data_IF_280350461053
#
_entry.id   IF_280350461053
#
_cell.length_a   1.000
_cell.length_b   1.000
_cell.length_c   1.000
_cell.angle_alpha   90.00
_cell.angle_beta   90.00
_cell.angle_gamma   90.00
#
_symmetry.space_group_name_H-M   'P 1'
#
loop_
_entity.id
_entity.type
_entity.pdbx_description
1 polymer ?
#
# COMPACT_ATOMS: atom_id res chain seq x y z
N UNK A 1 -19.64 -19.92 24.48
CA UNK A 1 -18.07 -18.85 23.91
C UNK A 1 -18.14 -18.66 22.60
N UNK A 2 -18.86 -18.44 21.66
CA UNK A 2 -18.71 -17.92 20.71
C UNK A 2 -18.86 -16.95 19.99
N UNK A 3 -19.63 -15.93 21.18
CA UNK A 3 -19.36 -14.53 21.01
C UNK A 3 -18.52 -13.72 20.83
N UNK A 4 -17.29 -13.68 20.88
CA UNK A 4 -16.07 -13.24 20.61
C UNK A 4 -15.89 -13.56 18.99
N UNK A 5 -16.00 -14.31 18.63
CA UNK A 5 -16.01 -14.97 17.46
C UNK A 5 -16.48 -14.27 16.21
N UNK A 6 -18.18 -14.31 16.42
CA UNK A 6 -19.42 -13.60 15.90
C UNK A 6 -18.90 -11.70 15.99
N UNK A 7 -18.41 -11.47 17.01
CA UNK A 7 -18.45 -10.13 17.19
C UNK A 7 -16.90 -9.24 15.73
N UNK A 8 -15.72 -10.63 16.30
CA UNK A 8 -14.51 -10.46 15.16
C UNK A 8 -14.94 -10.23 13.87
N UNK A 9 -16.38 -11.16 13.42
CA UNK A 9 -16.55 -11.00 11.86
C UNK A 9 -17.74 -10.14 11.87
N UNK A 10 -18.40 -9.76 12.63
CA UNK A 10 -18.90 -8.50 12.52
C UNK A 10 -18.35 -7.01 12.52
N UNK A 11 -17.23 -6.82 13.17
CA UNK A 11 -16.49 -6.02 13.11
C UNK A 11 -15.02 -5.71 11.72
N UNK A 12 -15.20 -7.00 11.32
CA UNK A 12 -14.53 -7.43 10.07
C UNK A 12 -14.99 -6.92 8.83
N UNK A 13 -15.88 -7.13 8.64
CA UNK A 13 -17.31 -6.76 7.64
C UNK A 13 -17.46 -4.85 7.89
N UNK A 14 -17.36 -4.39 8.95
CA UNK A 14 -17.73 -3.40 9.26
C UNK A 14 -16.23 -2.93 8.55
N UNK A 15 -15.22 -3.19 8.51
CA UNK A 15 -13.97 -2.60 8.40
C UNK A 15 -13.99 -2.73 6.60
N UNK A 16 -14.45 -3.47 6.07
CA UNK A 16 -14.32 -4.04 4.69
C UNK A 16 -15.32 -2.90 4.20
N UNK A 17 -16.59 -2.69 4.57
CA UNK A 17 -17.68 -1.37 4.78
C UNK A 17 -17.07 -0.30 4.54
N UNK A 18 -16.28 0.13 5.43
CA UNK A 18 -15.86 1.37 5.61
C UNK A 18 -14.66 1.84 4.80
N UNK A 19 -13.94 0.66 4.07
CA UNK A 19 -12.50 1.22 3.49
C UNK A 19 -12.82 1.94 2.08
N UNK A 20 -14.27 2.16 1.14
CA UNK A 20 -14.71 3.17 0.37
C UNK A 20 -14.65 4.47 0.93
N UNK A 21 -14.87 4.56 1.73
CA UNK A 21 -15.67 5.75 2.71
C UNK A 21 -14.24 6.57 3.77
N UNK A 22 -13.89 5.63 4.11
CA UNK A 22 -12.75 6.17 5.76
C UNK A 22 -12.04 4.82 5.96
N UNK A 23 -10.26 4.55 5.01
CA UNK A 23 -9.53 4.03 5.59
C UNK A 23 -9.04 3.68 6.70
N UNK A 24 -8.75 4.99 7.58
CA UNK A 24 -8.21 4.81 9.14
C UNK A 24 -9.06 4.16 9.92
N UNK A 25 -10.68 4.78 9.42
CA UNK A 25 -11.75 4.10 10.63
C UNK A 25 -12.32 3.10 10.30
N UNK A 26 -11.78 2.17 8.99
CA UNK A 26 -11.97 0.84 8.78
C UNK A 26 -10.59 0.14 9.03
N UNK A 27 -8.82 0.48 9.46
CA UNK A 27 -7.80 0.19 10.62
C UNK A 27 -8.63 -0.07 11.72
N UNK A 28 -9.17 0.62 12.02
CA UNK A 28 -9.95 0.65 14.21
C UNK A 28 -10.78 -0.53 14.00
N UNK A 29 -11.24 -1.01 13.22
CA UNK A 29 -12.12 -1.80 13.10
C UNK A 29 -11.98 -2.95 13.21
N UNK A 30 -10.86 -3.11 11.86
CA UNK A 30 -9.65 -4.33 11.68
C UNK A 30 -8.84 -4.53 12.97
N UNK A 31 -8.44 -3.51 13.69
CA UNK A 31 -7.40 -3.58 15.22
C UNK A 31 -8.60 -4.38 16.21
N UNK A 32 -9.84 -4.04 16.57
CA UNK A 32 -10.79 -4.28 17.04
C UNK A 32 -11.06 -5.39 16.76
N UNK A 33 -11.65 -6.06 15.26
CA UNK A 33 -11.09 -7.78 15.08
C UNK A 33 -10.04 -8.71 15.40
N UNK A 34 -9.06 -7.76 15.27
CA UNK A 34 -7.75 -8.99 15.62
C UNK A 34 -7.83 -8.98 17.56
N UNK A 35 -7.90 -7.80 17.82
CA UNK A 35 -8.09 -8.03 19.66
C UNK A 35 -8.96 -8.74 19.96
N UNK A 36 -10.41 -9.13 19.31
CA UNK A 36 -11.12 -10.26 19.59
C UNK A 36 -10.83 -11.51 19.35
N UNK A 37 -10.52 -11.71 18.14
CA UNK A 37 -9.89 -13.03 18.03
C UNK A 37 -9.05 -13.29 16.45
N UNK A 38 -7.52 -13.07 17.66
CA UNK A 38 -6.43 -12.90 16.02
C UNK A 38 -5.95 -13.74 15.43
N UNK A 39 -6.59 -15.44 15.92
CA UNK A 39 -7.11 -16.57 14.61
C UNK A 39 -8.16 -16.18 13.75
N UNK A 40 -8.62 -15.06 13.58
CA UNK A 40 -9.76 -14.86 12.49
C UNK A 40 -8.95 -14.83 11.17
N UNK A 41 -9.41 -15.29 10.30
CA UNK A 41 -8.99 -15.89 8.82
C UNK A 41 -8.95 -14.17 8.30
N UNK A 42 -7.98 -14.01 7.90
CA UNK A 42 -7.67 -12.77 6.64
C UNK A 42 -7.69 -11.40 7.72
N UNK A 43 -7.50 -11.44 8.95
CA UNK A 43 -7.51 -9.94 9.68
C UNK A 43 -5.89 -9.61 9.12
N UNK A 44 -4.88 -10.64 9.50
CA UNK A 44 -3.60 -9.78 9.37
C UNK A 44 -3.38 -8.85 8.14
N UNK A 45 -4.21 -9.91 7.07
CA UNK A 45 -3.85 -9.08 5.54
C UNK A 45 -4.90 -8.17 5.27
N UNK A 46 -5.80 -7.97 6.19
CA UNK A 46 -6.81 -6.86 5.96
C UNK A 46 -6.27 -5.62 6.72
N UNK A 47 -5.29 -5.84 8.04
CA UNK A 47 -4.78 -4.64 8.39
C UNK A 47 -3.62 -4.25 7.31
N UNK A 48 -2.92 -5.05 6.55
CA UNK A 48 -1.73 -5.06 6.05
C UNK A 48 -2.05 -3.83 4.65
N UNK A 49 -3.16 -4.55 3.75
CA UNK A 49 -3.87 -3.71 2.69
C UNK A 49 -3.98 -2.49 3.55
N UNK A 50 -4.70 -2.19 4.53
CA UNK A 50 -5.11 -0.37 4.46
C UNK A 50 -3.60 0.01 5.17
N UNK A 51 -2.92 -0.85 5.90
CA UNK A 51 -1.30 0.32 6.00
C UNK A 51 -0.90 0.48 4.76
N UNK A 52 -0.74 -0.23 4.03
CA UNK A 52 -0.50 -0.07 2.38
C UNK A 52 -1.19 1.11 1.83
N UNK A 53 -2.64 1.06 1.61
CA UNK A 53 -3.81 2.19 1.51
C UNK A 53 -3.13 3.66 2.08
N UNK A 54 -2.96 3.18 3.29
CA UNK A 54 -2.56 4.66 4.26
C UNK A 54 -1.79 5.41 3.70
N UNK A 55 -0.56 4.93 3.69
CA UNK A 55 1.17 5.09 3.51
C UNK A 55 0.83 5.28 1.96
N UNK A 56 0.21 4.65 1.00
CA UNK A 56 -0.17 5.56 -0.58
C UNK A 56 -1.04 7.14 -0.64
N UNK A 57 -1.93 6.69 0.76
CA UNK A 57 -2.79 8.46 1.07
C UNK A 57 -1.29 9.26 1.43
N UNK A 58 -0.64 8.91 2.22
CA UNK A 58 0.32 9.95 2.42
C UNK A 58 1.63 9.99 1.67
N UNK A 59 1.60 11.84 0.89
CA UNK A 59 2.50 12.06 -0.01
C UNK A 59 3.53 12.84 0.52
N UNK A 60 5.06 12.55 0.75
CA UNK A 60 5.68 13.36 1.27
C UNK A 60 5.82 14.40 0.00
N UNK A 61 6.14 15.65 0.37
CA UNK A 61 6.27 16.71 -1.03
C UNK A 61 5.66 16.59 -2.47
N UNK A 62 3.88 15.83 -2.17
CA UNK A 62 3.97 15.87 -3.49
C UNK A 62 4.07 14.40 -4.08
N UNK A 63 5.41 13.68 -3.65
CA UNK A 63 5.30 12.41 -4.02
C UNK A 63 4.55 11.04 -3.34
N UNK A 64 4.18 10.34 -3.80
CA UNK A 64 4.03 8.93 -2.67
C UNK A 64 5.20 8.18 -2.03
N UNK A 65 5.00 8.25 -0.36
CA UNK A 65 6.20 7.33 0.06
C UNK A 65 6.28 5.82 0.32
N UNK A 66 7.33 5.94 -0.76
CA UNK A 66 7.37 4.45 -1.46
C UNK A 66 8.03 3.57 -0.13
N UNK A 67 8.99 4.45 0.60
CA UNK A 67 9.41 3.84 1.80
C UNK A 67 8.43 3.03 3.05
N UNK A 68 7.48 4.52 2.84
CA UNK A 68 6.17 4.27 4.05
C UNK A 68 5.14 2.68 3.34
N UNK A 69 5.11 2.93 2.29
CA UNK A 69 4.07 1.70 1.66
C UNK A 69 4.68 0.30 2.01
N UNK A 70 6.31 0.33 1.77
CA UNK A 70 6.96 -0.59 1.89
C UNK A 70 6.90 -1.01 3.47
N UNK A 71 6.58 -0.34 4.63
CA UNK A 71 6.71 -0.27 6.08
C UNK A 71 8.11 -0.42 6.42
N UNK A 72 8.99 0.19 5.45
CA UNK A 72 10.54 0.81 5.92
C UNK A 72 10.76 1.98 6.17
N UNK A 73 12.35 2.04 6.87
CA UNK A 73 12.75 3.32 7.19
C UNK A 73 13.59 3.73 6.29
N UNK A 74 13.69 4.56 5.31
CA UNK A 74 14.84 5.54 4.59
C UNK A 74 16.11 4.97 4.59
N UNK A 75 16.57 4.67 5.85
CA UNK A 75 17.90 4.47 6.18
C UNK A 75 18.46 2.68 6.06
N UNK A 76 17.32 2.34 5.60
CA UNK A 76 17.52 0.64 5.40
C UNK A 76 18.28 0.27 4.91
N UNK A 77 18.68 -1.26 5.02
CA UNK A 77 19.96 -2.22 4.58
C UNK A 77 18.89 -3.12 3.03
N UNK A 78 19.88 -3.14 2.13
CA UNK A 78 18.77 -3.44 1.23
C UNK A 78 18.69 -5.16 1.05
N UNK A 79 19.27 -5.53 2.24
CA UNK A 79 19.30 -6.92 2.31
C UNK A 79 17.94 -7.20 3.26
N UNK A 80 17.43 -6.43 4.49
CA UNK A 80 16.39 -6.00 4.90
C UNK A 80 15.22 -5.69 4.23
N UNK A 81 15.60 -4.68 3.03
CA UNK A 81 14.09 -4.38 2.70
C UNK A 81 13.85 -5.63 1.57
N UNK A 82 14.92 -6.62 1.25
CA UNK A 82 14.46 -7.65 0.08
C UNK A 82 13.51 -8.72 1.23
N UNK A 83 13.64 -8.46 2.25
CA UNK A 83 13.12 -9.62 2.97
C UNK A 83 11.87 -9.16 3.59
N UNK A 84 11.51 -7.94 3.80
CA UNK A 84 10.25 -6.73 3.73
C UNK A 84 9.37 -6.92 2.75
N UNK A 85 9.90 -7.31 1.63
CA UNK A 85 8.95 -6.90 0.54
C UNK A 85 8.49 -8.45 0.21
N UNK A 86 9.24 -9.47 0.04
CA UNK A 86 9.06 -11.19 0.33
C UNK A 86 8.12 -11.37 1.21
N UNK A 87 8.56 -10.93 2.59
CA UNK A 87 7.20 -11.25 3.22
C UNK A 87 5.58 -10.20 3.04
N UNK A 88 5.92 -9.27 2.64
CA UNK A 88 4.36 -8.73 2.07
C UNK A 88 3.37 -9.18 1.00
N UNK A 89 4.94 -9.48 0.05
CA UNK A 89 4.23 -9.91 -1.36
C UNK A 89 4.26 -11.41 -1.43
N UNK A 90 3.89 -12.16 -0.36
CA UNK A 90 3.76 -13.42 0.13
C UNK A 90 2.09 -13.17 0.70
N UNK A 91 2.29 -11.84 2.22
CA UNK A 91 0.87 -11.52 2.47
C UNK A 91 -0.34 -11.28 1.47
N UNK A 92 -0.05 -10.88 0.88
CA UNK A 92 -0.91 -9.36 -0.13
C UNK A 92 -0.87 -10.74 -1.53
N UNK A 93 -0.68 -11.60 -1.37
CA UNK A 93 -0.89 -12.04 -3.20
C UNK A 93 -2.13 -12.50 -3.23
N UNK A 94 -2.96 -12.38 -4.62
CA UNK A 94 -3.76 -12.12 -4.68
C UNK A 94 -4.48 -14.15 -4.59
N UNK A 95 -3.91 -14.97 -4.67
CA UNK A 95 -4.24 -16.56 -4.63
C UNK A 95 -4.51 -16.90 -3.07
N UNK A 96 -3.92 -16.09 -2.10
CA UNK A 96 -4.15 -16.52 -0.58
C UNK A 96 -5.03 -15.56 -0.50
N UNK A 97 -4.87 -14.15 -0.58
CA UNK A 97 -6.00 -13.06 -0.15
C UNK A 97 -7.14 -12.76 -0.97
N UNK A 98 -8.26 -13.44 -0.18
CA UNK A 98 -9.36 -13.08 -0.69
C UNK A 98 -10.19 -11.23 -0.42
N UNK A 99 -9.37 -11.01 0.35
CA UNK A 99 -9.55 -9.26 1.09
C UNK A 99 -9.47 -8.03 0.07
N UNK A 100 -10.70 -7.07 0.04
CA UNK A 100 -10.97 -6.44 -0.37
C UNK A 100 -9.76 -5.30 -0.63
N UNK A 101 -9.22 -5.10 -1.67
CA UNK A 101 -8.49 -4.24 -2.26
C UNK A 101 -7.24 -4.87 -2.13
N UNK A 102 -6.78 -6.12 -2.46
CA UNK A 102 -5.44 -6.96 -1.82
C UNK A 102 -4.46 -6.77 -3.10
N UNK A 103 -5.14 -6.73 -4.18
CA UNK A 103 -4.93 -6.77 -5.91
C UNK A 103 -3.94 -5.38 -5.68
N UNK A 104 -5.08 -4.56 -5.49
CA UNK A 104 -4.20 -3.15 -5.20
C UNK A 104 -2.84 -2.94 -4.31
N UNK A 105 -3.08 -3.27 -3.08
CA UNK A 105 -2.10 -3.59 -2.65
C UNK A 105 -1.11 -3.51 -3.29
N UNK A 106 -1.08 -5.26 -3.48
CA UNK A 106 0.08 -5.51 -4.29
C UNK A 106 0.76 -4.57 -5.03
N UNK A 107 0.26 -4.23 -6.42
CA UNK A 107 0.41 -3.04 -7.28
C UNK A 107 1.15 -2.08 -6.74
N UNK A 108 1.14 -1.83 -6.08
CA UNK A 108 1.38 -0.69 -5.16
C UNK A 108 3.14 -0.84 -4.29
N UNK A 109 3.36 -2.11 -3.37
CA UNK A 109 4.22 -2.90 -3.14
C UNK A 109 4.98 -3.49 -4.30
N UNK A 110 4.79 -3.74 -5.49
CA UNK A 110 5.35 -3.53 -6.06
C UNK A 110 6.06 -2.96 -7.48
N UNK A 111 5.12 -1.49 -7.03
CA UNK A 111 6.11 -0.12 -7.84
C UNK A 111 7.06 0.32 -6.56
N UNK A 112 6.89 0.29 -5.23
CA UNK A 112 7.99 0.92 -4.51
C UNK A 112 8.86 -0.01 -4.33
N UNK A 113 9.42 -1.49 -4.80
CA UNK A 113 10.21 -2.34 -4.71
C UNK A 113 10.65 -1.56 -6.61
N UNK A 114 10.39 -1.69 -7.65
CA UNK A 114 10.77 -1.23 -8.76
C UNK A 114 11.38 0.26 -8.29
N UNK A 115 11.40 1.07 -7.46
CA UNK A 115 11.93 2.17 -7.35
C UNK A 115 12.80 2.57 -6.40
N UNK A 116 12.50 1.57 -5.14
CA UNK A 116 13.52 1.25 -4.16
C UNK A 116 14.36 0.36 -4.22
N UNK A 117 14.28 -0.91 -5.14
CA UNK A 117 15.25 -1.66 -5.49
C UNK A 117 16.61 -1.23 -5.99
N UNK A 118 16.64 -0.41 -7.28
CA UNK A 118 17.55 0.33 -7.93
C UNK A 118 18.26 1.43 -7.26
N UNK A 119 19.50 1.20 -6.89
CA UNK A 119 20.00 2.24 -6.44
C UNK A 119 20.47 3.59 -6.73
N UNK A 120 20.29 3.91 -8.34
CA UNK A 120 19.58 5.12 -9.50
C UNK A 120 18.89 5.72 -9.10
N UNK A 121 17.27 4.75 -9.16
CA UNK A 121 16.56 5.24 -8.90
C UNK A 121 16.24 5.71 -7.88
N UNK A 122 16.20 5.18 -6.41
CA UNK A 122 16.81 5.70 -4.92
C UNK A 122 16.91 6.63 -4.77
N UNK A 123 17.93 7.17 -5.51
CA UNK A 123 18.69 8.42 -5.28
C UNK A 123 17.90 9.47 -6.32
N UNK A 124 17.34 9.02 -7.26
CA UNK A 124 16.48 10.13 -7.85
C UNK A 124 15.47 10.40 -7.55
N UNK A 125 14.72 9.58 -6.51
CA UNK A 125 13.85 9.41 -5.72
C UNK A 125 13.92 10.28 -4.13
N UNK A 126 15.11 10.03 -3.49
CA UNK A 126 15.62 10.73 -2.59
C UNK A 126 15.80 12.24 -2.45
N UNK A 127 16.47 12.68 -3.54
CA UNK A 127 16.83 13.88 -4.46
C UNK A 127 15.42 14.34 -4.80
N UNK A 128 14.44 14.18 -4.89
CA UNK A 128 13.23 14.74 -5.31
C UNK A 128 11.96 15.52 -4.42
N UNK A 129 12.03 13.69 -3.27
CA UNK A 129 11.65 14.12 -2.03
C UNK A 129 12.39 15.56 -1.64
N UNK A 130 13.50 15.60 -1.13
CA UNK A 130 14.55 16.79 -0.73
C UNK A 130 14.41 17.77 -1.06
N UNK A 131 14.62 18.26 -2.73
CA UNK A 131 13.99 19.25 -3.35
C UNK A 131 13.21 20.66 -2.75
N UNK A 132 11.94 19.42 -2.92
CA UNK A 132 10.51 20.14 -2.74
C UNK A 132 10.69 20.58 -0.93
N UNK A 133 11.70 20.18 -0.29
CA UNK A 133 11.39 20.68 1.22
C UNK A 133 12.11 21.55 1.50
N UNK A 134 12.94 22.09 0.38
CA UNK A 134 13.91 23.01 0.43
C UNK A 134 13.52 24.81 0.19
N UNK A 135 12.03 24.76 0.34
CA UNK A 135 11.39 26.13 0.52
C UNK A 135 11.25 27.70 1.47
N UNK A 136 11.94 26.18 2.73
CA UNK A 136 11.62 26.96 4.20
C UNK A 136 12.91 26.63 4.86
N UNK A 137 13.93 27.67 4.54
CA UNK A 137 14.69 28.06 5.75
C UNK A 137 15.58 28.65 4.55
N UNK A 138 15.45 29.93 4.33
CA UNK A 138 16.30 30.95 3.90
C UNK A 138 16.22 32.03 4.05
N UNK A 139 16.70 32.68 5.42
CA UNK A 139 16.75 33.79 5.89
C UNK A 139 17.80 33.83 6.73
N UNK A 140 19.93 34.20 6.07
CA UNK A 140 20.52 34.78 7.03
C UNK A 140 21.33 33.88 7.58
N UNK A 141 22.68 33.94 7.57
CA UNK A 141 24.01 34.26 8.10
C UNK A 141 24.57 32.85 7.94
N UNK A 142 26.22 32.64 7.15
CA UNK A 142 26.73 34.07 6.58
C UNK A 142 28.69 33.27 6.67
N UNK A 143 29.27 33.16 5.30
CA UNK A 143 30.73 32.92 5.44
C UNK A 143 31.23 31.87 6.54
N UNK A 144 32.31 31.29 5.74
CA UNK A 144 33.41 30.97 5.05
C UNK A 144 34.03 30.20 4.83
N UNK A 145 34.46 30.50 3.45
CA UNK A 145 35.81 30.05 3.20
C UNK A 145 36.74 28.41 3.78
N UNK A 146 37.21 27.44 3.09
CA UNK A 146 38.22 26.90 2.89
C UNK A 146 38.85 25.59 2.56
N UNK A 147 40.02 25.46 1.23
CA UNK A 147 40.51 23.92 0.99
C UNK A 147 40.00 22.88 1.02
N UNK A 148 40.38 22.24 -0.09
CA UNK A 148 41.57 21.61 -0.89
C UNK A 148 41.95 19.97 -0.59
N UNK A 149 41.95 19.41 -0.64
CA UNK A 149 42.91 18.16 -1.37
C UNK A 149 43.32 17.26 -0.16
N UNK A 150 42.77 16.15 -0.49
CA UNK A 150 43.94 15.00 -1.01
C UNK A 150 43.14 13.65 -1.88
N UNK A 151 43.83 12.92 -2.51
CA UNK A 151 43.83 11.72 -2.93
C UNK A 151 43.95 10.38 -2.01
N UNK A 152 43.35 9.70 -2.20
CA UNK A 152 44.15 8.15 -1.94
C UNK A 152 43.23 7.18 -2.86
N UNK A 153 44.14 6.19 -3.39
CA UNK A 153 43.44 5.20 -4.55
C UNK A 153 43.41 3.96 -3.54
N UNK A 154 42.32 2.54 -3.77
CA UNK A 154 42.80 1.34 -4.01
C UNK A 154 41.67 0.91 -4.62
N UNK A 155 42.09 -0.01 -5.70
CA UNK A 155 41.03 -1.00 -6.35
C UNK A 155 41.20 -2.38 -5.40
N UNK A 156 40.03 -3.17 -5.51
CA UNK A 156 39.96 -4.39 -5.12
C UNK A 156 38.70 -4.79 -5.95
N UNK A 157 38.77 -5.90 -6.80
CA UNK A 157 37.76 -6.46 -7.22
C UNK A 157 37.43 -7.19 -6.26
N UNK A 158 35.94 -8.15 -6.37
CA UNK A 158 35.43 -9.48 -7.06
C UNK A 158 34.10 -9.54 -6.87
N UNK A 159 33.78 -10.56 -7.96
CA UNK A 159 32.81 -11.30 -8.04
C UNK A 159 31.02 -11.04 -7.78
N UNK A 160 31.01 -10.81 -8.91
CA UNK A 160 29.37 -10.83 -9.23
C UNK A 160 29.06 -12.18 -8.73
N UNK A 161 28.20 -12.84 -7.69
CA UNK A 161 27.35 -14.13 -8.29
C UNK A 161 25.96 -13.71 -8.36
N UNK A 162 25.47 -14.52 -9.38
CA UNK A 162 23.82 -14.33 -9.66
C UNK A 162 23.10 -15.08 -9.05
N UNK A 163 22.07 -14.63 -8.79
CA UNK A 163 20.82 -15.90 -8.22
C UNK A 163 20.36 -15.86 -9.15
N UNK A 164 19.23 -16.70 -8.98
CA UNK A 164 18.54 -16.80 -10.97
C UNK A 164 17.73 -15.97 -10.16
N UNK A 165 16.95 -15.52 -11.55
CA UNK A 165 15.58 -14.64 -11.57
C UNK A 165 14.44 -15.46 -11.09
N UNK A 166 13.69 -15.78 -10.20
CA UNK A 166 12.36 -15.93 -9.91
C UNK A 166 11.42 -15.50 -11.07
N UNK A 167 11.45 -16.17 -12.29
CA UNK A 167 10.77 -15.32 -13.17
C UNK A 167 8.91 -15.40 -12.75
N UNK A 168 8.23 -14.34 -11.93
CA UNK A 168 7.22 -14.43 -11.59
C UNK A 168 6.39 -13.46 -13.21
N UNK A 169 5.84 -14.38 -13.75
CA UNK A 169 5.02 -14.31 -14.97
C UNK A 169 3.91 -13.23 -14.93
N UNK A 170 3.50 -13.05 -13.37
CA UNK A 170 2.34 -12.04 -13.46
C UNK A 170 2.93 -10.29 -13.27
N UNK A 171 4.39 -10.59 -12.98
CA UNK A 171 4.61 -9.58 -12.72
C UNK A 171 5.22 -8.40 -13.86
N UNK A 172 5.26 -9.03 -14.98
CA UNK A 172 5.63 -8.52 -16.55
C UNK A 172 4.52 -8.04 -17.30
N UNK A 173 3.45 -7.71 -16.70
CA UNK A 173 2.41 -7.37 -17.12
C UNK A 173 2.02 -6.13 -17.06
N UNK A 174 2.69 -5.34 -16.33
CA UNK A 174 2.81 -3.76 -15.55
C UNK A 174 3.38 -3.13 -15.93
N UNK A 175 3.80 -2.72 -17.32
CA UNK A 175 5.15 -1.89 -17.49
C UNK A 175 3.86 -1.18 -18.37
N UNK A 176 3.94 0.17 -17.39
CA UNK A 176 3.34 1.19 -18.23
C UNK A 176 4.42 2.76 -17.11
N UNK A 177 4.71 3.05 -18.15
CA UNK A 177 5.77 4.17 -17.62
C UNK A 177 4.96 5.42 -16.66
N UNK A 178 3.65 5.37 -16.90
CA UNK A 178 2.88 6.86 -16.01
C UNK A 178 2.54 6.21 -14.24
N UNK A 179 3.29 7.76 -14.06
CA UNK A 179 3.17 7.62 -12.86
C UNK A 179 2.02 8.09 -12.03
N UNK A 180 0.71 8.18 -12.92
CA UNK A 180 -0.62 8.63 -12.35
C UNK A 180 -1.26 7.56 -12.75
N UNK A 181 -0.92 6.35 -13.54
CA UNK A 181 -1.71 4.94 -13.59
C UNK A 181 -2.41 4.26 -12.31
N UNK A 182 -1.03 4.24 -11.35
CA UNK A 182 -1.53 3.87 -10.09
C UNK A 182 -2.69 4.62 -9.05
N UNK A 183 -2.87 5.78 -9.20
CA UNK A 183 -3.46 6.49 -8.54
C UNK A 183 -4.97 6.76 -8.98
N UNK A 184 -5.25 6.20 -10.36
CA UNK A 184 -6.51 5.97 -11.42
C UNK A 184 -6.88 4.59 -10.80
N UNK A 185 -5.92 3.10 -10.74
CA UNK A 185 -6.13 2.15 -10.56
C UNK A 185 -6.68 2.10 -9.08
N UNK A 186 -6.04 2.74 -8.48
CA UNK A 186 -6.52 2.93 -6.39
C UNK A 186 -8.16 3.58 -6.82
N UNK A 187 -8.37 4.31 -7.31
CA UNK A 187 -9.66 5.44 -7.06
C UNK A 187 -10.45 4.17 -8.08
N UNK A 188 -10.07 3.33 -9.17
CA UNK A 188 -10.84 2.74 -9.93
C UNK A 188 -11.80 1.51 -9.25
N UNK A 189 -10.33 0.81 -8.21
CA UNK A 189 -10.55 0.17 -7.32
C UNK A 189 -11.81 0.15 -6.26
N UNK A 190 -11.21 1.35 -6.02
CA UNK A 190 -12.58 2.22 -4.96
C UNK A 190 -13.74 2.27 -5.17
N UNK A 191 -14.08 3.01 -6.71
CA UNK A 191 -15.22 3.51 -7.24
C UNK A 191 -16.28 1.74 -7.45
N UNK A 192 -15.00 1.20 -8.29
CA UNK A 192 -16.04 0.50 -8.31
C UNK A 192 -16.37 -0.61 -7.27
N UNK A 193 -15.84 -1.09 -6.20
CA UNK A 193 -16.14 -1.20 -4.96
C UNK A 193 -17.19 0.29 -4.22
N UNK A 194 -17.39 1.39 -4.32
CA UNK A 194 -18.89 1.78 -4.51
C UNK A 194 -19.91 1.48 -5.43
N UNK A 195 -19.40 1.62 -6.58
CA UNK A 195 -20.92 1.32 -7.63
C UNK A 195 -21.05 -0.23 -7.66
N UNK A 196 -20.22 -1.20 -6.81
CA UNK A 196 -21.14 -2.64 -6.79
C UNK A 196 -21.90 -2.74 -5.21
N UNK A 197 -21.42 -1.81 -4.55
CA UNK A 197 -22.35 -0.96 -2.99
C UNK A 197 -23.59 -0.69 -3.67
N UNK A 198 -23.31 0.66 -4.06
CA UNK A 198 -24.88 1.44 -4.74
C UNK A 198 -25.75 0.38 -5.51
N UNK A 199 -25.14 -0.54 -6.59
CA UNK A 199 -26.02 -1.21 -7.02
C UNK A 199 -26.42 -2.52 -5.98
N UNK A 200 -25.86 -3.20 -5.11
CA UNK A 200 -26.20 -4.12 -4.37
C UNK A 200 -27.57 -3.56 -3.29
N UNK A 201 -27.68 -1.12 -2.95
CA UNK A 201 -28.77 -1.11 -2.38
C UNK A 201 -29.87 -0.70 -3.37
N UNK A 202 -29.42 -0.67 -4.61
CA UNK A 202 -30.24 -0.25 -5.55
C UNK A 202 -31.37 -1.56 -5.51
N UNK A 203 -30.40 -2.48 -5.72
CA UNK A 203 -31.50 -4.05 -5.24
C UNK A 203 -32.19 -4.13 -4.44
N UNK A 204 -31.95 -4.35 -3.64
CA UNK A 204 -32.57 -4.61 -2.04
C UNK A 204 -33.41 -3.32 -2.17
N UNK A 205 -33.47 -2.03 -2.53
CA UNK A 205 -34.94 -1.31 -2.56
C UNK A 205 -35.46 -1.64 -3.15
N UNK A 206 -34.97 -2.01 -4.58
CA UNK A 206 -36.43 -2.96 -5.94
C UNK A 206 -36.69 -3.77 -5.50
N UNK A 207 -36.37 -4.64 -4.84
CA UNK A 207 -36.46 -6.06 -3.90
C UNK A 207 -37.58 -5.52 -3.11
N UNK A 208 -37.36 -4.53 -2.50
CA UNK A 208 -38.10 -3.99 -0.91
C UNK A 208 -39.69 -3.27 -1.65
N UNK A 209 -39.46 -2.46 -2.69
CA UNK A 209 -40.53 -1.82 -3.62
C UNK A 209 -41.47 -2.99 -4.35
N UNK A 210 -41.20 -3.83 -4.44
CA UNK A 210 -41.92 -5.30 -5.45
C UNK A 210 -42.44 -6.18 -4.18
N UNK A 211 -41.76 -6.21 -3.05
CA UNK A 211 -42.63 -6.88 -1.96
C UNK A 211 -43.58 -5.91 -1.04
N UNK A 212 -43.56 -4.65 -1.72
CA UNK A 212 -44.17 -3.98 -0.64
C UNK A 212 -45.63 -3.67 -1.80
N UNK A 213 -45.04 -3.96 -3.02
CA UNK A 213 -46.34 -3.98 -4.34
C UNK A 213 -46.83 -4.96 -4.67
N UNK A 214 -46.71 -6.71 -4.10
CA UNK A 214 -47.64 -7.89 -3.61
C UNK A 214 -47.98 -7.50 -2.58
N UNK A 215 -48.01 -6.67 -1.30
CA UNK A 215 -48.85 -6.53 -0.33
C UNK A 215 -50.18 -6.12 -0.83
N UNK A 216 -49.96 -5.05 -1.45
CA UNK A 216 -50.83 -4.02 -1.66
C UNK A 216 -51.82 -4.19 -2.61
N UNK A 217 -51.63 -5.47 -3.27
CA UNK A 217 -52.42 -5.75 -4.12
C UNK A 217 -53.50 -7.29 -3.72
N UNK A 218 -53.73 -7.16 -2.34
CA UNK A 218 -54.31 -8.87 -1.49
C UNK A 218 -54.82 -7.16 -0.84
#
# INVERSE_FOLDING_TARGET
>A
MECNKDEAIRAKEIAEKMFAEDIFGAKKFALKAQNLYPNLEGISQLITTFDVYISAKNRINGEPDWYGILGVDRLIDENTLRKQYRKLALELHPDKNKSIGAHGAFILISEAWKIVSDKGKRVAYDEKINAKGHEIISTNKGASLSAENNTSSCASTDQIKATPKEDNAFSRSFCSSDPYEIENLIQEVLEEEKRKREERKASRMKHLRMFCMCSWTR
#
